data_IF_382115134115
#
_entry.id   IF_382115134115
#
_cell.length_a   1.000
_cell.length_b   1.000
_cell.length_c   1.000
_cell.angle_alpha   90.00
_cell.angle_beta   90.00
_cell.angle_gamma   90.00
#
_symmetry.space_group_name_H-M   'P 1'
#
loop_
_entity.id
_entity.type
_entity.pdbx_description
1 polymer ?
#
# COMPACT_ATOMS: atom_id res chain seq x y z
N UNK A 1 -5.83 -18.58 2.52
CA UNK A 1 -4.34 -18.10 2.43
C UNK A 1 -4.22 -16.58 1.73
N UNK A 2 -3.55 -15.37 2.44
CA UNK A 2 -3.63 -14.69 1.85
C UNK A 2 -2.16 -14.25 1.10
N UNK A 3 -1.69 -14.69 0.08
CA UNK A 3 -0.75 -14.27 -0.30
C UNK A 3 0.09 -12.69 -0.79
N UNK A 4 0.68 -12.27 0.13
CA UNK A 4 1.49 -10.62 -0.05
C UNK A 4 2.51 -10.73 -1.26
N UNK A 5 2.06 -10.36 -2.62
CA UNK A 5 3.13 -10.39 -3.63
C UNK A 5 3.56 -8.81 -3.16
N UNK A 6 4.77 -8.80 -2.70
CA UNK A 6 5.40 -7.20 -2.20
C UNK A 6 6.21 -7.14 -3.72
N UNK A 7 5.52 -6.71 -4.50
CA UNK A 7 6.44 -5.94 -5.65
C UNK A 7 6.21 -4.89 -5.45
N UNK A 8 7.25 -3.91 -4.83
CA UNK A 8 7.72 -2.69 -4.93
C UNK A 8 8.54 -2.41 -6.31
N UNK A 9 7.94 -2.39 -7.10
CA UNK A 9 8.37 -1.87 -8.89
C UNK A 9 8.24 -0.86 -8.92
N UNK A 10 7.46 0.05 -7.84
CA UNK A 10 7.30 1.77 -8.26
C UNK A 10 7.96 2.54 -7.09
N UNK A 11 8.68 2.43 -6.46
CA UNK A 11 9.60 3.27 -5.90
C UNK A 11 10.79 3.89 -7.17
N UNK A 12 11.36 2.66 -7.46
CA UNK A 12 12.24 2.76 -8.42
C UNK A 12 11.78 3.51 -9.71
N UNK A 13 10.23 3.58 -10.63
CA UNK A 13 9.80 4.53 -11.10
C UNK A 13 9.28 5.58 -11.22
N UNK A 14 9.42 6.07 -9.36
CA UNK A 14 8.72 7.06 -9.23
C UNK A 14 10.11 8.67 -9.61
N UNK A 15 11.23 7.38 -9.57
CA UNK A 15 12.24 8.31 -9.44
C UNK A 15 13.01 8.72 -11.08
N UNK A 16 12.41 8.11 -11.66
CA UNK A 16 12.90 8.57 -13.27
C UNK A 16 11.60 9.34 -14.23
N UNK A 17 11.85 10.73 -14.38
CA UNK A 17 11.30 12.15 -14.98
C UNK A 17 10.89 11.48 -16.59
N UNK A 18 10.94 10.25 -17.04
CA UNK A 18 10.52 9.51 -18.31
C UNK A 18 9.19 9.54 -17.99
N UNK A 19 8.52 8.78 -17.00
CA UNK A 19 7.61 7.76 -16.80
C UNK A 19 6.26 8.37 -16.51
N UNK A 20 6.23 9.66 -16.21
CA UNK A 20 4.95 10.42 -15.75
C UNK A 20 3.94 10.29 -17.35
N UNK A 21 4.37 10.15 -18.73
CA UNK A 21 3.35 10.11 -19.59
C UNK A 21 2.96 8.57 -19.80
N UNK A 22 3.77 7.69 -19.60
CA UNK A 22 3.73 6.03 -19.64
C UNK A 22 2.88 5.36 -18.66
N UNK A 23 2.97 5.77 -17.14
CA UNK A 23 1.62 5.81 -16.39
C UNK A 23 0.14 5.08 -16.62
N UNK A 24 -0.41 6.51 -17.40
CA UNK A 24 -1.55 5.88 -18.22
C UNK A 24 -1.71 5.08 -18.91
N UNK A 25 -0.84 4.27 -19.57
CA UNK A 25 -0.54 3.55 -20.55
C UNK A 25 -0.40 2.12 -20.01
N UNK A 26 -0.05 2.09 -18.59
CA UNK A 26 0.95 1.42 -17.95
C UNK A 26 -0.35 0.58 -17.13
N UNK A 27 -1.17 2.04 -16.37
CA UNK A 27 -2.28 1.72 -15.60
C UNK A 27 -3.51 0.98 -16.50
N UNK A 28 -3.33 1.22 -17.32
CA UNK A 28 -4.61 0.91 -18.73
C UNK A 28 -4.02 -0.88 -18.97
N UNK A 29 -2.81 -0.79 -18.96
CA UNK A 29 -2.29 -2.82 -18.92
C UNK A 29 -2.90 -3.11 -18.37
N UNK A 30 -2.03 -2.49 -17.19
CA UNK A 30 -2.16 -3.28 -15.11
C UNK A 30 -4.10 -3.55 -15.38
N UNK A 31 -4.93 -2.31 -15.17
CA UNK A 31 -6.34 -2.79 -14.91
C UNK A 31 -6.37 -4.19 -15.85
N UNK A 32 -6.53 -4.26 -17.05
CA UNK A 32 -6.64 -5.88 -18.12
C UNK A 32 -6.25 -7.02 -17.67
N UNK A 33 -4.83 -6.35 -17.36
CA UNK A 33 -4.24 -7.42 -17.03
C UNK A 33 -4.97 -8.65 -15.19
N UNK A 34 -5.50 -7.46 -14.38
CA UNK A 34 -5.76 -7.76 -13.16
C UNK A 34 -7.05 -8.38 -13.40
N UNK A 35 -8.15 -7.81 -14.45
CA UNK A 35 -9.08 -8.38 -14.80
C UNK A 35 -9.14 -9.53 -15.19
N UNK A 36 -7.79 -10.00 -15.73
CA UNK A 36 -7.41 -11.56 -16.07
C UNK A 36 -6.97 -11.87 -15.40
N UNK A 37 -6.00 -11.79 -13.98
CA UNK A 37 -5.93 -12.29 -13.36
C UNK A 37 -6.45 -13.21 -12.28
N UNK A 38 -7.55 -12.65 -11.42
CA UNK A 38 -8.65 -13.13 -10.94
C UNK A 38 -8.66 -14.75 -11.42
N UNK A 39 -8.79 -14.82 -12.35
CA UNK A 39 -9.04 -16.39 -12.93
C UNK A 39 -7.88 -17.23 -12.35
N UNK A 40 -6.70 -16.71 -12.38
CA UNK A 40 -5.48 -17.60 -11.54
C UNK A 40 -5.60 -17.70 -9.96
N UNK A 41 -6.15 -16.71 -9.30
CA UNK A 41 -6.56 -16.67 -8.21
C UNK A 41 -7.52 -17.51 -7.29
N UNK A 42 -7.01 -19.05 -6.95
CA UNK A 42 -8.08 -19.76 -7.01
C UNK A 42 -8.16 -19.73 -5.11
N UNK A 43 -9.33 -19.16 -4.32
CA UNK A 43 -9.23 -19.22 -3.07
C UNK A 43 -7.96 -18.63 -2.39
N UNK A 44 -7.76 -17.52 -3.38
CA UNK A 44 -6.49 -16.84 -2.30
C UNK A 44 -6.76 -15.20 -2.25
N UNK A 45 -6.17 -14.54 -1.64
CA UNK A 45 -6.52 -12.69 -2.00
C UNK A 45 -4.98 -12.71 -1.92
N UNK A 46 -4.85 -11.52 -3.32
CA UNK A 46 -3.16 -10.93 -3.88
C UNK A 46 -3.48 -9.51 -2.97
N UNK A 47 -2.56 -8.53 -2.31
CA UNK A 47 -2.48 -7.69 -2.39
C UNK A 47 -1.02 -7.00 -2.94
N UNK A 48 -1.69 -6.21 -3.98
CA UNK A 48 -0.30 -5.31 -4.65
C UNK A 48 -0.01 -4.36 -4.55
N UNK A 49 0.58 -3.10 -4.63
CA UNK A 49 1.44 -1.66 -4.33
C UNK A 49 1.21 -1.61 -6.10
N UNK A 50 0.65 -0.60 -6.51
CA UNK A 50 0.34 0.23 -7.37
C UNK A 50 0.00 2.02 -7.84
N UNK A 51 -0.19 2.34 -8.93
CA UNK A 51 -0.29 3.81 -9.02
C UNK A 51 -1.85 3.30 -9.40
N UNK A 52 -2.52 4.66 -9.41
CA UNK A 52 -3.96 4.66 -9.48
C UNK A 52 -4.29 5.93 -10.30
N UNK A 53 -5.54 6.01 -10.67
CA UNK A 53 -6.06 7.48 -11.11
C UNK A 53 -7.58 7.55 -11.21
N UNK A 54 -7.76 9.09 -10.73
CA UNK A 54 -9.21 8.81 -10.41
C UNK A 54 -9.71 10.22 -10.45
N UNK A 55 -10.29 10.61 -11.13
CA UNK A 55 -11.14 12.27 -11.21
C UNK A 55 -9.73 12.91 -11.29
N UNK A 56 -9.15 12.78 -12.45
CA UNK A 56 -7.76 13.10 -12.82
C UNK A 56 -6.57 13.34 -11.91
N UNK A 57 -6.66 13.12 -10.65
CA UNK A 57 -6.04 12.95 -9.46
C UNK A 57 -5.12 11.53 -9.69
N UNK A 58 -3.65 11.53 -8.92
CA UNK A 58 -2.96 10.32 -9.68
C UNK A 58 -2.68 10.05 -7.79
N UNK A 59 -2.70 8.37 -7.59
CA UNK A 59 -2.12 8.17 -6.17
C UNK A 59 -1.46 6.94 -6.26
N UNK A 60 -0.44 6.70 -4.81
CA UNK A 60 0.36 5.62 -4.90
C UNK A 60 -0.53 4.64 -3.95
N UNK A 61 -1.25 3.33 -4.49
CA UNK A 61 -2.07 2.67 -3.89
C UNK A 61 -2.13 1.63 -3.83
N UNK A 62 -2.71 0.35 -2.88
CA UNK A 62 -2.37 -0.92 -2.65
C UNK A 62 -4.12 -1.74 -3.42
N UNK A 63 -4.06 -2.38 -3.89
CA UNK A 63 -5.22 -3.58 -4.55
C UNK A 63 -4.54 -4.53 -3.82
N UNK A 64 -6.53 -5.22 -3.61
CA UNK A 64 -6.63 -5.80 -2.77
C UNK A 64 -7.37 -6.74 -4.20
N UNK A 65 -7.11 -8.08 -4.53
CA UNK A 65 -7.49 -8.83 -5.67
C UNK A 65 -8.17 -10.11 -5.16
N UNK A 66 -9.02 -10.76 -5.94
CA UNK A 66 -9.08 -11.83 -5.49
C UNK A 66 -9.76 -12.86 -7.12
N UNK A 67 -10.47 -13.66 -6.97
CA UNK A 67 -11.27 -14.65 -7.96
C UNK A 67 -11.87 -13.26 -8.88
N UNK A 68 -12.44 -12.60 -7.90
CA UNK A 68 -13.15 -11.81 -8.92
C UNK A 68 -12.71 -10.18 -9.53
N UNK A 69 -11.64 -10.35 -9.15
CA UNK A 69 -10.74 -9.05 -9.60
C UNK A 69 -10.58 -8.44 -8.40
N UNK A 70 -10.49 -6.92 -8.72
CA UNK A 70 -10.16 -5.48 -8.01
C UNK A 70 -11.33 -5.40 -6.58
N UNK A 71 -10.77 -6.38 -5.85
CA UNK A 71 -12.15 -5.77 -4.47
C UNK A 71 -11.75 -4.75 -3.84
N UNK A 72 -10.79 -3.95 -3.43
CA UNK A 72 -10.69 -2.46 -3.27
C UNK A 72 -9.35 -2.10 -3.10
N UNK A 73 -9.02 -0.73 -3.46
CA UNK A 73 -8.08 0.36 -3.79
C UNK A 73 -7.97 1.03 -2.22
N UNK A 74 -6.81 0.60 -1.83
CA UNK A 74 -6.39 1.71 -0.85
C UNK A 74 -5.77 2.94 -1.19
N UNK A 75 -5.69 4.26 -1.18
CA UNK A 75 -4.77 5.17 -1.57
C UNK A 75 -4.38 5.85 -0.44
N UNK A 76 -2.87 5.71 -0.58
CA UNK A 76 -1.55 6.21 0.64
C UNK A 76 -1.89 7.64 1.12
N UNK A 77 -1.99 7.69 1.93
CA UNK A 77 -2.42 8.67 3.05
C UNK A 77 -1.36 9.98 3.23
N UNK A 78 -0.08 9.13 3.91
CA UNK A 78 0.90 10.05 4.23
C UNK A 78 2.18 10.28 3.00
N UNK A 79 2.12 11.04 2.36
CA UNK A 79 3.11 11.44 0.91
C UNK A 79 4.33 11.93 2.08
N UNK A 80 5.22 11.50 1.38
CA UNK A 80 6.32 11.74 2.25
C UNK A 80 7.23 12.58 0.84
N UNK A 81 7.88 14.04 1.39
CA UNK A 81 8.46 15.00 0.24
C UNK A 81 9.48 15.55 1.19
N UNK A 82 10.60 15.12 1.68
CA UNK A 82 11.65 15.18 2.14
C UNK A 82 12.78 13.99 1.76
N UNK A 83 14.05 14.97 1.58
CA UNK A 83 14.86 14.00 1.23
C UNK A 83 14.88 13.81 0.18
N UNK A 84 15.14 12.69 -0.51
CA UNK A 84 14.98 11.66 -1.73
C UNK A 84 13.45 11.03 -2.73
N UNK A 85 13.02 11.66 -1.08
CA UNK A 85 11.22 11.31 -1.39
C UNK A 85 10.77 12.72 -1.80
N UNK A 86 9.84 12.85 -2.92
CA UNK A 86 8.72 13.97 -3.76
C UNK A 86 7.82 13.11 -4.42
N UNK A 87 7.09 12.63 -3.20
CA UNK A 87 5.63 11.62 -3.85
C UNK A 87 4.95 12.55 -3.88
N UNK A 88 4.75 13.87 -3.20
CA UNK A 88 3.76 15.34 -3.15
C UNK A 88 3.45 15.98 -4.93
N UNK A 89 4.68 15.37 -5.91
CA UNK A 89 4.60 16.10 -7.12
C UNK A 89 3.93 15.27 -7.73
N UNK A 90 3.58 13.95 -7.69
CA UNK A 90 2.96 12.67 -8.49
C UNK A 90 1.77 12.74 -8.16
N UNK A 91 1.54 12.25 -6.65
CA UNK A 91 0.59 11.95 -6.01
C UNK A 91 -0.21 12.40 -5.13
N UNK A 92 -1.36 12.22 -5.13
CA UNK A 92 -2.49 12.92 -4.37
C UNK A 92 -2.60 11.81 -3.16
N UNK A 93 -2.88 12.95 -2.00
CA UNK A 93 -3.06 12.08 -0.48
C UNK A 93 -4.69 11.30 -1.01
N UNK A 94 -4.14 9.80 -0.48
CA UNK A 94 -5.70 9.26 -0.21
C UNK A 94 -6.28 9.48 1.05
N UNK A 95 -7.78 9.58 1.30
CA UNK A 95 -8.58 9.50 1.98
C UNK A 95 -9.60 8.44 2.36
N UNK A 96 -9.45 6.97 1.62
CA UNK A 96 -9.75 5.87 1.37
C UNK A 96 -10.13 4.83 2.51
N UNK A 97 -10.90 4.09 2.64
CA UNK A 97 -11.34 3.62 3.67
C UNK A 97 -9.80 2.47 3.38
N UNK A 98 -9.13 2.07 4.55
CA UNK A 98 -7.69 1.64 4.61
C UNK A 98 -7.51 0.19 5.42
N UNK A 99 -9.09 -0.39 5.76
CA UNK A 99 -9.46 -1.82 5.88
C UNK A 99 -10.12 -2.92 5.11
N UNK A 100 -10.17 -4.15 4.79
CA UNK A 100 -10.72 -4.94 4.62
C UNK A 100 -11.36 -5.99 5.73
N UNK A 101 -12.23 -6.78 5.30
CA UNK A 101 -12.62 -7.87 5.88
C UNK A 101 -12.43 -9.14 5.05
N UNK A 102 -11.28 -10.16 6.21
CA UNK A 102 -11.06 -11.40 5.40
C UNK A 102 -11.09 -12.81 6.37
N UNK A 103 -12.13 -13.32 6.23
CA UNK A 103 -13.21 -14.14 7.44
C UNK A 103 -13.31 -13.20 8.25
N UNK A 104 -13.71 -13.81 10.09
CA UNK A 104 -13.61 -13.05 10.62
C UNK A 104 -12.55 -11.95 11.07
N UNK A 105 -11.84 -11.76 10.58
CA UNK A 105 -10.52 -10.49 11.00
C UNK A 105 -10.70 -9.62 9.64
N UNK A 106 -10.47 -8.51 10.78
CA UNK A 106 -10.70 -6.93 9.82
C UNK A 106 -9.30 -6.52 9.90
N UNK A 107 -8.90 -6.59 8.67
CA UNK A 107 -7.36 -6.27 8.10
C UNK A 107 -6.86 -4.70 7.47
N UNK A 108 -6.36 -4.18 8.87
CA UNK A 108 -6.16 -2.80 8.11
C UNK A 108 -4.80 -2.96 7.06
N UNK A 109 -4.66 -1.77 5.97
CA UNK A 109 -3.62 -1.84 4.91
C UNK A 109 -2.82 -0.04 5.38
N UNK A 110 -1.44 -0.18 5.46
CA UNK A 110 -0.93 0.96 4.95
C UNK A 110 0.56 0.85 4.11
N UNK A 111 1.09 1.78 3.53
CA UNK A 111 1.71 2.47 2.68
C UNK A 111 2.78 3.21 3.16
N UNK A 112 4.15 2.03 3.48
CA UNK A 112 5.58 2.58 4.14
C UNK A 112 5.17 3.86 4.88
N UNK A 113 5.10 5.37 4.74
CA UNK A 113 5.09 5.93 5.25
C UNK A 113 3.95 6.85 6.06
N UNK A 114 2.68 5.73 5.53
CA UNK A 114 1.65 5.76 6.56
C UNK A 114 2.00 5.59 7.78
N UNK A 115 2.43 4.38 8.19
CA UNK A 115 2.88 4.20 9.67
C UNK A 115 3.81 5.01 10.53
N UNK A 116 4.54 5.88 10.19
CA UNK A 116 5.04 6.70 10.59
C UNK A 116 4.55 8.41 11.04
N UNK A 117 3.18 8.42 10.57
CA UNK A 117 2.38 9.56 10.88
C UNK A 117 1.48 8.88 12.23
N UNK A 118 1.91 9.64 12.87
CA UNK A 118 1.49 9.60 14.35
C UNK A 118 -0.59 9.74 14.33
N UNK A 119 -1.14 10.74 13.49
CA UNK A 119 -2.45 11.04 13.26
C UNK A 119 -3.05 9.49 11.92
N UNK A 120 -2.09 9.23 11.34
CA UNK A 120 -2.62 7.81 10.83
C UNK A 120 -2.88 6.78 11.73
N UNK A 121 -1.80 6.66 13.12
CA UNK A 121 -1.77 5.58 13.41
C UNK A 121 -3.17 6.20 14.76
N UNK A 122 -3.64 6.85 14.60
CA UNK A 122 -4.40 6.87 15.36
C UNK A 122 -6.04 6.62 15.10
N UNK A 123 -5.81 7.17 13.86
CA UNK A 123 -6.51 6.44 12.97
C UNK A 123 -7.07 5.08 13.11
N UNK A 124 -5.97 3.92 13.00
CA UNK A 124 -5.84 2.31 12.93
C UNK A 124 -6.80 1.96 14.67
N UNK A 125 -6.48 3.04 15.23
CA UNK A 125 -6.74 2.31 16.74
C UNK A 125 -8.32 2.49 16.77
N UNK A 126 -9.01 3.88 16.17
CA UNK A 126 -10.26 3.42 16.39
C UNK A 126 -10.95 3.05 15.18
N UNK A 127 -10.28 2.48 14.31
CA UNK A 127 -10.86 0.88 13.15
C UNK A 127 -10.62 0.13 14.03
N UNK A 128 -10.97 0.09 14.86
CA UNK A 128 -10.74 -1.67 15.92
C UNK A 128 -10.33 -2.59 14.94
N UNK A 129 -8.72 -2.78 14.39
CA UNK A 129 -8.20 -3.74 13.56
C UNK A 129 -7.76 -4.64 14.26
N UNK A 130 -7.88 -6.39 13.74
CA UNK A 130 -7.36 -7.03 13.95
C UNK A 130 -5.76 -7.57 13.67
N UNK A 131 -5.26 -7.16 12.56
CA UNK A 131 -3.76 -6.84 11.98
C UNK A 131 -4.17 -5.40 11.10
N UNK A 132 -2.18 -5.25 11.04
CA UNK A 132 -1.98 -4.26 9.93
C UNK A 132 -1.03 -4.97 9.23
N UNK A 133 -1.15 -4.66 8.02
CA UNK A 133 -0.55 -4.88 6.73
C UNK A 133 0.16 -3.75 6.65
N UNK A 134 1.37 -3.82 6.07
CA UNK A 134 2.49 -2.88 5.97
C UNK A 134 2.84 -2.92 4.50
N UNK A 135 2.72 -2.87 3.45
CA UNK A 135 3.51 -2.21 2.07
C UNK A 135 4.58 -1.33 1.81
N UNK A 136 5.34 -1.75 1.92
CA UNK A 136 6.74 -0.94 2.43
C UNK A 136 8.23 -1.00 1.16
N UNK A 137 8.74 -0.01 0.83
CA UNK A 137 9.49 -0.32 -0.27
C UNK A 137 11.09 1.07 -0.11
N UNK A 138 11.12 0.48 1.31
CA UNK A 138 12.16 1.97 2.03
C UNK A 138 13.53 1.22 1.69
N UNK A 139 14.46 2.30 1.29
CA UNK A 139 16.05 1.58 0.86
C UNK A 139 16.43 1.22 1.64
N UNK A 140 17.23 0.27 1.22
CA UNK A 140 18.22 -0.74 2.59
C UNK A 140 19.18 -0.48 2.50
N UNK A 141 19.53 0.03 3.63
CA UNK A 141 20.40 0.05 4.45
C UNK A 141 21.21 -0.77 5.60
N UNK A 142 22.44 -1.18 5.67
CA UNK A 142 22.69 -2.18 7.28
C UNK A 142 21.89 -2.00 8.24
N UNK A 143 22.29 -0.17 8.86
CA UNK A 143 21.62 0.10 10.01
C UNK A 143 20.03 0.29 10.40
N UNK A 144 19.32 0.40 9.15
CA UNK A 144 17.63 0.33 8.84
C UNK A 144 17.09 -1.22 9.50
N UNK A 145 17.73 -2.03 8.86
CA UNK A 145 17.01 -3.33 9.67
C UNK A 145 17.05 -2.84 10.79
N UNK A 146 17.52 -3.14 11.95
CA UNK A 146 17.11 -3.04 13.66
C UNK A 146 16.39 -2.26 13.87
N UNK A 147 16.67 -0.70 12.99
CA UNK A 147 16.16 0.73 13.67
C UNK A 147 14.45 -0.09 13.26
N UNK A 148 13.95 -0.08 12.37
CA UNK A 148 12.83 -0.49 11.80
C UNK A 148 12.21 -1.55 12.57
N UNK A 149 13.09 -3.16 12.87
CA UNK A 149 11.94 -3.78 13.37
C UNK A 149 11.76 -3.05 14.84
N UNK A 150 12.68 -2.41 15.29
CA UNK A 150 12.18 -1.93 17.06
C UNK A 150 11.07 -0.80 16.71
N UNK A 151 11.16 -0.29 15.45
CA UNK A 151 9.78 0.95 14.49
C UNK A 151 8.18 -0.13 15.12
N UNK A 152 8.78 -0.99 14.19
CA UNK A 152 7.55 -2.05 13.91
C UNK A 152 6.77 -2.93 15.20
N UNK A 153 7.74 -3.12 15.96
CA UNK A 153 7.77 -3.37 17.21
C UNK A 153 6.70 -2.39 17.95
N UNK A 154 6.70 -1.26 18.32
CA UNK A 154 6.61 -0.02 19.18
C UNK A 154 5.12 0.25 18.64
N UNK A 155 5.06 -0.02 17.12
CA UNK A 155 3.83 0.67 16.07
C UNK A 155 2.76 -0.63 17.00
N UNK A 156 3.34 -1.86 16.71
CA UNK A 156 2.60 -3.35 17.00
C UNK A 156 1.84 -3.26 18.11
N UNK A 157 3.26 -2.88 19.26
CA UNK A 157 3.00 -2.75 21.10
C UNK A 157 1.34 -1.79 21.39
N UNK A 158 1.49 -0.24 20.51
CA UNK A 158 1.03 0.61 20.48
C UNK A 158 -0.55 0.60 20.13
N UNK A 159 -0.92 -0.23 19.25
CA UNK A 159 -2.20 -0.75 18.56
C UNK A 159 -2.54 -1.86 19.45
N UNK A 160 -1.56 -2.59 19.53
CA UNK A 160 -1.66 -3.83 20.21
C UNK A 160 -2.71 -4.95 19.40
N UNK A 161 -1.94 -5.18 18.08
CA UNK A 161 -2.46 -5.77 17.03
C UNK A 161 -0.99 -6.38 16.40
N UNK A 162 -0.42 -7.63 16.09
CA UNK A 162 0.51 -7.51 14.96
C UNK A 162 0.55 -6.87 13.42
N UNK A 163 1.64 -6.54 13.54
CA UNK A 163 1.66 -5.92 12.00
C UNK A 163 2.87 -7.26 11.03
N UNK A 164 2.23 -6.82 9.88
CA UNK A 164 2.79 -7.34 9.14
C UNK A 164 3.47 -7.00 7.99
#
# INVERSE_FOLDING_TARGET
MVQILLDCLFYQIAHQKKMCNGLSKAWYRLSNLFKNFGSYIKKSKVLIGLPTKKDGKRYNSAALIDESGIVQIYDKHVLPNYIEFDEKRYFSNGSSKNFFQLNDLKIGLSICEDIWDEGFIDLQKENNLDRLITLSASPFTTSKKEERGNFFAKISEKLNIPLI
#
